data_IF_202870140234
#
_entry.id   IF_202870140234
#
_cell.length_a   1.000
_cell.length_b   1.000
_cell.length_c   1.000
_cell.angle_alpha   90.00
_cell.angle_beta   90.00
_cell.angle_gamma   90.00
#
_symmetry.space_group_name_H-M   'P 1'
#
loop_
_entity.id
_entity.type
_entity.pdbx_description
1 polymer ?
#
# COMPACT_ATOMS: atom_id res chain seq x y z
N UNK A 1 23.21 -13.08 -13.78
CA UNK A 1 21.95 -12.25 -13.08
C UNK A 1 20.43 -11.13 -13.74
N UNK A 2 19.86 -11.80 -14.15
CA UNK A 2 18.64 -10.71 -14.84
C UNK A 2 17.91 -10.05 -13.72
N UNK A 3 18.51 -9.13 -13.51
CA UNK A 3 17.79 -8.46 -12.21
C UNK A 3 16.17 -7.51 -13.14
N UNK A 4 15.09 -7.88 -12.42
CA UNK A 4 13.84 -7.09 -12.84
C UNK A 4 14.05 -6.50 -11.30
N UNK A 5 13.07 -4.70 -11.95
CA UNK A 5 12.71 -3.95 -10.76
C UNK A 5 10.82 -3.89 -10.95
N UNK A 6 10.59 -3.50 -10.08
CA UNK A 6 8.63 -3.41 -10.33
C UNK A 6 8.60 -2.15 -8.79
N UNK A 7 7.63 -1.19 -9.25
CA UNK A 7 7.22 -0.13 -8.26
C UNK A 7 5.74 -0.34 -8.28
N UNK A 8 5.06 -0.63 -7.53
CA UNK A 8 3.72 -0.43 -6.73
C UNK A 8 2.71 0.74 -6.44
N UNK A 9 2.08 0.96 -6.58
CA UNK A 9 1.49 1.83 -5.91
C UNK A 9 0.26 2.01 -4.89
N UNK A 10 0.24 1.84 -3.57
CA UNK A 10 -1.29 1.40 -3.50
C UNK A 10 -2.06 2.98 -3.30
N UNK A 11 -3.07 2.53 -2.97
CA UNK A 11 -4.24 4.08 -2.79
C UNK A 11 -5.32 3.02 -1.96
N UNK A 12 -5.61 4.15 -0.77
CA UNK A 12 -6.90 3.66 0.30
C UNK A 12 -8.00 4.76 0.49
N UNK A 13 -8.95 4.21 -0.11
CA UNK A 13 -10.02 5.24 0.17
C UNK A 13 -11.54 4.37 1.04
N UNK A 14 -11.84 5.47 2.06
CA UNK A 14 -12.76 5.22 2.92
C UNK A 14 -14.24 5.03 1.37
N UNK A 15 -14.99 4.21 1.53
CA UNK A 15 -15.87 3.73 -0.07
C UNK A 15 -17.14 4.70 1.13
N UNK A 16 -17.42 5.02 2.14
CA UNK A 16 -18.66 5.74 2.40
C UNK A 16 -18.78 7.23 2.38
N UNK A 17 -17.23 7.63 2.75
CA UNK A 17 -17.18 9.59 2.54
C UNK A 17 -16.78 9.58 1.16
N UNK A 18 -16.15 8.87 0.03
CA UNK A 18 -15.24 8.71 -1.00
C UNK A 18 -13.78 9.50 -0.79
N UNK A 19 -13.67 9.47 0.22
CA UNK A 19 -12.25 10.42 0.72
C UNK A 19 -10.80 9.10 0.73
N UNK A 20 -9.96 9.88 -0.05
CA UNK A 20 -8.93 9.15 0.28
C UNK A 20 -8.31 9.32 1.12
N UNK A 21 -7.60 8.31 2.02
CA UNK A 21 -7.23 8.01 3.25
C UNK A 21 -5.32 8.02 3.71
N UNK A 22 -4.94 7.10 2.35
CA UNK A 22 -3.80 7.14 2.05
C UNK A 22 -3.45 6.85 0.92
N UNK A 23 -2.09 6.96 0.47
CA UNK A 23 -1.30 6.36 -0.89
C UNK A 23 -0.17 5.80 -0.31
N UNK A 24 0.60 4.79 -1.23
CA UNK A 24 2.23 4.84 -0.73
C UNK A 24 2.65 4.15 -1.86
N UNK A 25 3.80 4.35 -2.21
CA UNK A 25 4.80 3.41 -2.84
C UNK A 25 5.86 2.71 -2.68
N UNK A 26 5.79 1.78 -2.96
CA UNK A 26 6.70 0.88 -2.75
C UNK A 26 7.72 0.43 -4.06
N UNK A 27 9.03 0.09 -4.05
CA UNK A 27 9.94 -0.45 -4.88
C UNK A 27 11.10 -1.58 -4.49
N UNK A 28 11.23 -2.45 -5.48
CA UNK A 28 11.84 -3.46 -5.78
C UNK A 28 12.61 -4.24 -6.83
N UNK A 29 13.70 -4.93 -6.52
CA UNK A 29 14.24 -5.85 -7.35
C UNK A 29 13.91 -7.08 -6.97
N UNK A 30 14.27 -7.95 -8.16
CA UNK A 30 14.02 -9.78 -7.90
C UNK A 30 15.23 -9.80 -7.04
N UNK A 31 16.18 -9.35 -6.85
CA UNK A 31 16.99 -9.79 -5.72
C UNK A 31 17.17 -9.46 -4.30
N UNK A 32 15.99 -8.52 -3.97
CA UNK A 32 15.47 -7.85 -2.75
C UNK A 32 14.25 -8.89 -2.38
N UNK A 33 13.72 -9.99 -2.63
CA UNK A 33 13.05 -10.95 -2.62
C UNK A 33 13.54 -11.72 -1.50
N UNK A 34 14.53 -11.90 -0.97
CA UNK A 34 14.96 -12.72 0.12
C UNK A 34 14.99 -12.14 1.61
N UNK A 35 14.98 -10.69 1.31
CA UNK A 35 14.62 -9.71 2.96
C UNK A 35 12.95 -9.89 3.04
N UNK A 36 12.57 -9.42 1.35
CA UNK A 36 10.99 -9.27 1.69
C UNK A 36 10.57 -10.75 1.76
N UNK A 37 11.08 -11.77 1.53
CA UNK A 37 10.54 -13.13 1.89
C UNK A 37 10.43 -13.31 3.49
N UNK A 38 11.35 -13.32 4.43
CA UNK A 38 11.15 -13.34 5.32
C UNK A 38 10.89 -12.72 6.15
N UNK A 39 9.71 -11.39 5.77
CA UNK A 39 8.89 -10.47 6.05
C UNK A 39 8.09 -10.71 6.16
N UNK A 40 7.28 -11.31 4.79
CA UNK A 40 6.28 -11.67 4.46
C UNK A 40 6.21 -13.73 5.19
N UNK A 41 6.93 -13.79 5.58
CA UNK A 41 6.63 -15.07 6.19
C UNK A 41 6.37 -15.24 7.67
N UNK A 42 6.86 -13.89 8.44
CA UNK A 42 6.55 -13.55 10.15
C UNK A 42 5.56 -12.66 9.89
N UNK A 43 4.53 -12.17 9.01
CA UNK A 43 3.28 -11.51 8.75
C UNK A 43 2.02 -12.32 8.71
N UNK A 44 2.67 -13.33 7.82
CA UNK A 44 1.51 -14.60 7.75
C UNK A 44 0.74 -14.85 5.95
N UNK A 45 1.67 -13.57 5.64
CA UNK A 45 0.23 -13.20 4.01
C UNK A 45 1.08 -14.30 3.13
N UNK A 46 2.22 -15.17 3.38
CA UNK A 46 2.97 -15.67 2.46
C UNK A 46 2.09 -16.65 1.37
N UNK A 47 1.08 -17.25 2.40
CA UNK A 47 -0.03 -18.54 1.28
C UNK A 47 -0.70 -17.97 0.06
N UNK A 48 -0.60 -16.31 0.11
CA UNK A 48 -1.69 -16.00 -1.00
C UNK A 48 -0.67 -15.78 -2.16
N UNK A 49 0.41 -15.33 -1.74
CA UNK A 49 1.57 -14.84 -3.33
C UNK A 49 2.44 -15.52 -3.41
N UNK A 50 2.38 -17.23 -3.30
CA UNK A 50 3.85 -18.09 -3.75
C UNK A 50 3.69 -18.24 -5.01
N UNK A 51 2.64 -17.87 -5.77
CA UNK A 51 2.33 -18.17 -7.21
C UNK A 51 2.80 -17.29 -8.19
N UNK A 52 3.17 -15.68 -7.32
CA UNK A 52 3.92 -14.89 -8.01
C UNK A 52 5.34 -14.87 -7.83
N UNK A 53 5.69 -15.65 -6.89
CA UNK A 53 7.02 -15.60 -6.31
C UNK A 53 8.15 -16.69 -7.59
N UNK A 54 7.32 -17.24 -8.66
CA UNK A 54 8.27 -17.95 -9.19
C UNK A 54 8.99 -17.51 -10.27
N UNK A 55 8.83 -16.17 -10.76
CA UNK A 55 10.09 -15.64 -11.59
C UNK A 55 10.54 -14.08 -11.06
N UNK A 56 11.29 -13.96 -11.90
CA UNK A 56 12.12 -12.75 -11.31
C UNK A 56 11.15 -11.12 -11.15
N UNK A 57 10.38 -11.07 -12.20
CA UNK A 57 9.44 -10.37 -12.25
C UNK A 57 8.10 -10.05 -11.16
N UNK A 58 7.54 -11.39 -10.93
CA UNK A 58 6.88 -11.86 -9.74
C UNK A 58 7.43 -11.17 -8.36
N UNK A 59 8.87 -12.09 -8.22
CA UNK A 59 9.59 -11.78 -7.19
C UNK A 59 9.44 -10.52 -6.57
N UNK A 60 10.17 -9.48 -7.87
CA UNK A 60 10.06 -8.30 -7.99
C UNK A 60 9.02 -7.00 -7.09
N UNK A 61 7.91 -7.65 -8.02
CA UNK A 61 6.61 -7.43 -7.84
C UNK A 61 5.96 -7.59 -6.11
N UNK A 62 5.99 -8.67 -5.80
CA UNK A 62 5.26 -9.09 -4.40
C UNK A 62 6.60 -8.18 -3.60
N UNK A 63 8.09 -8.07 -3.51
CA UNK A 63 8.61 -7.03 -2.26
C UNK A 63 8.41 -5.29 -2.60
N UNK A 64 7.94 -5.58 -3.78
CA UNK A 64 7.66 -3.70 -4.27
C UNK A 64 6.29 -3.81 -3.37
N UNK A 65 5.40 -4.74 -3.12
CA UNK A 65 4.12 -4.28 -2.87
C UNK A 65 4.38 -4.63 -1.10
N UNK A 66 5.17 -5.77 -0.73
CA UNK A 66 5.53 -5.66 0.85
C UNK A 66 5.68 -4.01 1.27
N UNK A 67 6.91 -3.70 0.56
CA UNK A 67 7.42 -2.16 0.95
C UNK A 67 6.41 -1.42 1.19
N UNK A 68 5.18 -1.00 -0.12
CA UNK A 68 4.24 -0.27 -0.41
C UNK A 68 3.37 -0.26 1.24
N UNK A 69 3.17 -1.70 1.15
CA UNK A 69 1.91 -2.03 2.10
C UNK A 69 2.69 -1.71 3.78
N UNK A 70 4.23 -1.75 3.79
CA UNK A 70 4.32 -1.59 5.29
C UNK A 70 4.74 0.10 5.50
N UNK A 71 5.05 0.92 4.23
CA UNK A 71 4.73 2.40 4.48
C UNK A 71 3.23 2.95 4.64
N UNK A 72 2.33 2.13 3.84
CA UNK A 72 1.02 2.34 3.97
C UNK A 72 0.73 2.27 6.17
N UNK A 73 0.77 1.04 6.01
CA UNK A 73 0.73 1.05 7.82
C UNK A 73 1.08 1.94 8.50
N UNK A 74 2.38 2.49 8.48
CA UNK A 74 3.04 3.18 9.44
C UNK A 74 2.30 4.89 9.17
N UNK A 75 2.00 5.31 7.62
CA UNK A 75 1.08 6.25 7.45
C UNK A 75 -0.18 6.23 8.51
N UNK A 76 -0.89 5.30 8.17
CA UNK A 76 -2.40 4.72 8.82
C UNK A 76 -2.36 4.77 10.22
N UNK A 77 -1.17 4.07 11.12
CA UNK A 77 -0.93 3.84 12.05
C UNK A 77 -0.56 5.99 13.05
N UNK A 78 -0.22 6.78 12.36
CA UNK A 78 0.13 8.10 12.45
C UNK A 78 -1.64 8.92 11.90
N UNK A 79 -2.62 8.10 11.31
CA UNK A 79 -3.49 9.37 10.70
C UNK A 79 -4.28 9.23 11.64
N UNK A 80 -5.17 10.69 11.90
CA UNK A 80 -6.34 11.04 12.82
C UNK A 80 -7.55 11.71 11.94
N UNK A 81 -8.29 10.93 11.53
CA UNK A 81 -9.79 11.21 11.02
C UNK A 81 -9.97 12.75 11.26
N UNK A 82 -10.30 13.74 10.38
CA UNK A 82 -10.41 15.22 10.57
C UNK A 82 -12.11 14.99 10.19
N UNK A 83 -12.21 15.47 11.63
CA UNK A 83 -13.89 15.85 11.64
C UNK A 83 -14.10 17.16 11.15
N UNK A 84 -14.71 17.23 10.00
CA UNK A 84 -14.86 18.99 9.55
C UNK A 84 -16.30 19.00 9.85
N UNK A 85 -16.54 20.31 10.30
CA UNK A 85 -18.01 20.38 10.57
C UNK A 85 -18.48 20.87 9.30
N UNK A 86 -19.69 20.35 8.83
CA UNK A 86 -20.73 20.19 7.69
C UNK A 86 -20.01 19.03 6.74
N UNK A 87 -18.64 18.05 6.85
CA UNK A 87 -18.89 16.90 6.36
C UNK A 87 -17.65 17.40 5.32
N UNK A 88 -16.63 16.39 5.11
CA UNK A 88 -15.69 16.49 3.88
C UNK A 88 -16.14 16.42 3.15
N UNK A 89 -16.09 16.89 1.53
CA UNK A 89 -16.71 16.55 0.15
C UNK A 89 -17.88 17.87 0.09
N UNK A 90 -18.47 18.38 1.29
CA UNK A 90 -19.71 18.54 0.86
C UNK A 90 -19.94 20.73 1.08
N UNK A 91 -19.08 20.82 0.90
CA UNK A 91 -19.24 22.33 1.05
C UNK A 91 -18.53 22.96 2.31
N UNK A 92 -18.33 22.18 3.84
CA UNK A 92 -18.31 22.56 4.53
C UNK A 92 -19.66 23.14 5.49
N UNK A 93 -19.29 24.66 6.03
CA UNK A 93 -20.44 24.90 6.36
C UNK A 93 -20.73 25.89 5.44
N UNK A 94 -20.24 26.22 4.64
CA UNK A 94 -21.10 27.13 2.94
C UNK A 94 -22.91 26.73 2.91
N UNK A 95 -23.35 28.38 3.36
CA UNK A 95 -24.37 28.33 2.99
C UNK A 95 -24.35 28.74 1.41
N UNK A 96 -25.66 27.65 1.11
CA UNK A 96 -25.79 27.51 -0.52
C UNK A 96 -26.73 28.41 -0.22
N UNK A 97 -26.87 29.33 -1.10
CA UNK A 97 -28.48 29.86 -1.49
C UNK A 97 -29.31 29.52 -1.78
#
# INVERSE_FOLDING_TARGET
MQSKASVVTLSLFDIRSSVQISTSEGNATATNYGAALGALTSSGVAGGLGGFSRTPEGKATVAAFNDAWNKMIVSLKNYKAQEVEGGLGTGGVLKVN
#
